data_IF_991924505563
#
_entry.id   IF_991924505563
#
_cell.length_a   1.000
_cell.length_b   1.000
_cell.length_c   1.000
_cell.angle_alpha   90.00
_cell.angle_beta   90.00
_cell.angle_gamma   90.00
#
_symmetry.space_group_name_H-M   'P 1'
#
loop_
_entity.id
_entity.type
_entity.pdbx_description
1 polymer ?
#
# COMPACT_ATOMS: atom_id res chain seq x y z
N UNK A 1 17.07 11.39 -13.76
CA UNK A 1 16.42 11.03 -12.46
C UNK A 1 15.39 9.66 -12.68
N UNK A 2 15.70 8.90 -11.82
CA UNK A 2 14.19 7.78 -12.41
C UNK A 2 13.31 7.96 -11.58
N UNK A 3 11.69 7.80 -12.62
CA UNK A 3 10.90 8.09 -11.58
C UNK A 3 10.18 7.24 -10.92
N UNK A 4 9.54 7.78 -9.83
CA UNK A 4 8.70 6.48 -8.56
C UNK A 4 8.15 5.83 -9.56
N UNK A 5 7.69 4.39 -8.39
CA UNK A 5 6.83 3.81 -8.98
C UNK A 5 5.92 3.70 -9.44
N UNK A 6 5.07 4.59 -8.56
CA UNK A 6 3.86 5.31 -9.11
C UNK A 6 3.65 5.96 -9.77
N UNK A 7 4.71 6.92 -10.56
CA UNK A 7 4.52 7.50 -12.09
C UNK A 7 4.70 6.57 -12.83
N UNK A 8 5.71 5.75 -12.76
CA UNK A 8 5.90 4.65 -13.52
C UNK A 8 4.51 3.95 -14.10
N UNK A 9 4.05 3.50 -12.94
CA UNK A 9 2.56 2.64 -12.96
C UNK A 9 1.33 3.44 -13.83
N UNK A 10 1.26 4.69 -13.48
CA UNK A 10 0.45 5.72 -13.88
C UNK A 10 1.09 5.97 -15.56
N UNK A 11 2.05 6.19 -16.04
CA UNK A 11 2.23 5.86 -17.11
C UNK A 11 2.08 4.59 -18.17
N UNK A 12 2.04 3.72 -17.41
CA UNK A 12 1.28 2.59 -17.77
C UNK A 12 0.43 2.64 -18.26
N UNK A 13 -0.95 3.09 -16.98
CA UNK A 13 -2.49 2.98 -16.91
C UNK A 13 -2.30 3.86 -18.29
N UNK A 14 -2.22 5.15 -18.01
CA UNK A 14 -2.50 5.92 -19.42
C UNK A 14 -2.46 5.28 -20.72
N UNK A 15 -1.26 4.75 -20.83
CA UNK A 15 -1.14 3.97 -22.07
C UNK A 15 -1.39 3.10 -22.73
N UNK A 16 -2.21 2.38 -21.66
CA UNK A 16 -3.09 1.38 -21.67
C UNK A 16 -4.72 1.46 -21.49
N UNK A 17 -5.08 3.27 -21.30
CA UNK A 17 -6.40 3.25 -20.93
C UNK A 17 -6.91 2.37 -19.64
N UNK A 18 -5.93 2.34 -18.82
CA UNK A 18 -6.49 1.92 -17.22
C UNK A 18 -6.77 2.88 -16.38
N UNK A 19 -8.03 2.63 -15.49
CA UNK A 19 -8.44 3.94 -14.55
C UNK A 19 -7.02 4.97 -13.95
N UNK A 20 -7.03 6.16 -14.06
CA UNK A 20 -6.17 7.03 -13.40
C UNK A 20 -7.13 8.41 -12.91
N UNK A 21 -7.89 7.90 -11.90
CA UNK A 21 -8.78 9.13 -11.18
C UNK A 21 -8.21 10.29 -10.56
N UNK A 22 -9.13 11.31 -11.12
CA UNK A 22 -8.90 12.51 -10.78
C UNK A 22 -9.48 13.05 -9.10
N UNK A 23 -10.23 12.21 -8.62
CA UNK A 23 -10.72 12.14 -7.45
C UNK A 23 -10.74 11.00 -6.72
N UNK A 24 -11.04 10.81 -5.03
CA UNK A 24 -10.98 10.05 -4.45
C UNK A 24 -12.47 9.53 -4.62
N UNK A 25 -12.24 8.00 -5.15
CA UNK A 25 -13.46 7.18 -5.61
C UNK A 25 -13.39 5.70 -5.38
N UNK A 26 -14.47 4.42 -4.48
CA UNK A 26 -14.42 3.28 -4.53
C UNK A 26 -14.81 3.15 -5.63
N UNK A 27 -14.22 2.60 -6.51
CA UNK A 27 -14.86 1.84 -8.09
C UNK A 27 -15.96 1.17 -8.27
N UNK A 28 -16.78 0.44 -8.79
CA UNK A 28 -17.39 -0.23 -9.29
C UNK A 28 -17.02 -1.45 -8.85
N UNK A 29 -17.75 -2.19 -8.67
CA UNK A 29 -18.02 -3.65 -8.12
C UNK A 29 -16.44 -4.66 -8.96
N UNK A 30 -16.78 -4.34 -10.26
CA UNK A 30 -15.86 -5.19 -11.16
C UNK A 30 -14.92 -4.61 -10.89
N UNK A 31 -14.45 -3.25 -11.06
CA UNK A 31 -12.96 -2.51 -11.54
C UNK A 31 -12.27 -3.27 -9.75
N UNK A 32 -12.89 -3.19 -8.52
CA UNK A 32 -12.68 -3.53 -7.12
C UNK A 32 -11.55 -4.96 -7.05
N UNK A 33 -13.25 -6.15 -7.62
CA UNK A 33 -12.58 -6.84 -7.82
C UNK A 33 -11.15 -7.22 -8.58
N UNK A 34 -11.44 -6.93 -9.96
CA UNK A 34 -10.01 -6.92 -10.74
C UNK A 34 -8.78 -6.35 -9.75
N UNK A 35 -9.14 -5.16 -9.08
CA UNK A 35 -7.78 -4.72 -8.44
C UNK A 35 -6.85 -5.72 -7.05
N UNK A 36 -8.33 -6.17 -6.50
CA UNK A 36 -8.09 -7.48 -5.07
C UNK A 36 -7.22 -8.57 -6.18
N UNK A 37 -7.76 -9.15 -7.26
CA UNK A 37 -7.65 -10.47 -8.11
C UNK A 37 -6.15 -10.24 -8.30
N UNK A 38 -6.06 -9.05 -9.05
CA UNK A 38 -4.38 -8.89 -8.89
C UNK A 38 -3.32 -9.13 -7.97
N UNK A 39 -3.84 -8.27 -6.64
CA UNK A 39 -2.98 -8.61 -5.86
C UNK A 39 -2.61 -9.86 -4.94
N UNK A 40 -4.27 -10.85 -5.07
CA UNK A 40 -4.00 -11.97 -4.88
C UNK A 40 -3.01 -12.59 -5.62
N UNK A 41 -3.20 -12.55 -7.04
CA UNK A 41 -2.47 -13.71 -7.97
C UNK A 41 -0.85 -13.60 -7.74
N UNK A 42 -0.37 -12.14 -7.48
CA UNK A 42 0.96 -12.18 -6.96
C UNK A 42 1.37 -12.50 -5.71
N UNK A 43 0.42 -12.36 -5.19
CA UNK A 43 0.95 -12.75 -3.20
C UNK A 43 1.17 -14.84 -3.70
N UNK A 44 0.10 -15.27 -4.37
CA UNK A 44 0.23 -16.89 -4.60
C UNK A 44 1.60 -17.13 -5.50
N UNK A 45 1.92 -16.15 -6.08
CA UNK A 45 3.57 -16.74 -7.03
C UNK A 45 4.08 -16.15 -6.11
N UNK A 46 4.40 -15.64 -5.37
CA UNK A 46 5.24 -15.09 -3.99
C UNK A 46 6.08 -16.30 -3.01
N UNK A 47 4.28 -16.84 -2.98
CA UNK A 47 4.13 -18.27 -1.64
C UNK A 47 5.02 -19.52 -2.65
N UNK A 48 4.20 -19.31 -3.58
CA UNK A 48 5.21 -20.07 -4.77
C UNK A 48 6.29 -20.38 -4.56
N UNK A 49 7.16 -19.20 -5.15
CA UNK A 49 8.78 -18.82 -5.05
C UNK A 49 9.12 -18.83 -3.94
N UNK A 50 8.92 -18.87 -2.88
CA UNK A 50 9.50 -18.97 -1.22
C UNK A 50 9.25 -20.66 -1.30
N UNK A 51 8.62 -21.11 -1.71
CA UNK A 51 8.38 -22.74 -1.08
C UNK A 51 9.24 -23.39 -2.30
N UNK A 52 9.59 -22.65 -3.61
CA UNK A 52 10.31 -23.52 -4.59
C UNK A 52 11.93 -23.27 -4.16
N UNK A 53 12.30 -22.05 -3.17
CA UNK A 53 13.63 -21.38 -3.07
C UNK A 53 13.72 -20.88 -4.15
N UNK A 54 13.13 -20.18 -5.02
CA UNK A 54 13.65 -19.19 -6.30
C UNK A 54 13.53 -17.79 -6.15
N UNK A 55 15.09 -17.32 -5.71
CA UNK A 55 15.19 -16.15 -5.77
C UNK A 55 14.47 -15.07 -6.31
N UNK A 56 15.23 -15.61 -7.75
CA UNK A 56 14.61 -14.83 -8.98
C UNK A 56 13.26 -14.30 -9.46
N UNK A 57 12.33 -15.72 -9.22
CA UNK A 57 10.83 -15.61 -9.08
C UNK A 57 10.48 -14.80 -7.27
N UNK A 58 10.81 -14.68 -6.52
CA UNK A 58 10.65 -13.96 -5.22
C UNK A 58 10.89 -12.29 -5.86
N UNK A 59 12.06 -12.11 -6.14
CA UNK A 59 11.94 -10.77 -6.81
C UNK A 59 11.17 -10.31 -7.76
N UNK A 60 10.42 -11.22 -8.75
CA UNK A 60 9.21 -11.12 -9.89
C UNK A 60 8.49 -10.71 -9.25
N UNK A 61 7.89 -12.01 -8.29
CA UNK A 61 6.79 -11.48 -7.62
C UNK A 61 6.53 -10.11 -6.49
N UNK A 62 7.84 -9.91 -6.04
CA UNK A 62 7.57 -8.61 -5.47
C UNK A 62 7.85 -7.73 -5.88
N UNK A 63 7.86 -7.39 -6.92
CA UNK A 63 7.99 -6.44 -7.72
C UNK A 63 6.72 -5.89 -8.59
N UNK A 64 6.28 -7.24 -8.61
CA UNK A 64 4.82 -7.34 -9.46
C UNK A 64 3.79 -6.63 -8.58
N UNK A 65 4.20 -7.00 -7.32
CA UNK A 65 2.93 -6.73 -6.02
C UNK A 65 3.19 -5.47 -6.08
N UNK A 66 4.41 -4.53 -5.82
CA UNK A 66 4.41 -2.77 -5.96
C UNK A 66 3.95 -2.27 -7.05
N UNK A 67 4.11 -3.06 -8.19
CA UNK A 67 2.96 -2.33 -9.83
C UNK A 67 1.56 -2.49 -9.53
N UNK A 68 0.99 -3.91 -9.16
CA UNK A 68 -0.40 -3.76 -9.12
C UNK A 68 -0.34 -2.67 -7.66
N UNK A 69 0.16 -3.14 -7.07
CA UNK A 69 -0.18 -1.89 -5.44
C UNK A 69 -0.62 -0.29 -6.32
N UNK A 70 0.39 0.12 -6.88
CA UNK A 70 0.38 1.52 -7.50
C UNK A 70 -0.77 1.41 -8.14
N UNK A 71 -1.13 0.61 -8.72
CA UNK A 71 -2.54 0.89 -9.91
C UNK A 71 -3.83 1.01 -8.98
N UNK A 72 -4.00 -0.12 -8.28
CA UNK A 72 -4.81 0.14 -6.64
C UNK A 72 -4.50 1.61 -6.87
N UNK A 73 -3.66 2.10 -6.27
CA UNK A 73 -4.01 3.45 -5.60
C UNK A 73 -4.66 4.43 -7.01
N UNK A 74 -4.10 4.58 -8.05
CA UNK A 74 -4.64 5.24 -9.10
C UNK A 74 -5.95 4.80 -9.51
N UNK A 75 -6.42 3.29 -9.38
CA UNK A 75 -8.22 3.38 -9.31
C UNK A 75 -8.93 3.74 -8.20
N UNK A 76 -8.48 3.97 -7.08
CA UNK A 76 -9.39 4.63 -6.36
C UNK A 76 -8.88 6.17 -5.94
N UNK A 77 -8.13 6.74 -6.90
CA UNK A 77 -7.67 8.03 -7.09
C UNK A 77 -7.06 8.39 -5.58
N UNK A 78 -6.03 7.37 -5.16
CA UNK A 78 -5.59 8.17 -3.90
C UNK A 78 -4.01 7.91 -4.37
N UNK A 79 -3.62 8.09 -5.47
CA UNK A 79 -2.30 8.45 -5.87
C UNK A 79 -1.52 9.62 -5.26
N UNK A 80 -2.31 10.87 -5.21
CA UNK A 80 -1.87 12.28 -4.25
C UNK A 80 -1.28 12.18 -2.68
N UNK A 81 -2.18 11.01 -2.19
CA UNK A 81 -1.94 11.22 -0.97
C UNK A 81 -1.02 9.84 -0.55
N UNK A 82 -0.38 8.71 -1.33
CA UNK A 82 0.27 7.64 -1.07
C UNK A 82 1.85 7.94 0.17
N UNK A 83 2.48 9.39 -0.35
CA UNK A 83 3.35 9.22 0.58
C UNK A 83 3.04 9.87 1.56
N UNK A 84 2.17 10.64 2.19
CA UNK A 84 1.97 11.65 3.28
C UNK A 84 1.11 10.26 3.65
N UNK A 85 0.20 8.93 3.51
CA UNK A 85 -0.63 8.23 4.33
C UNK A 85 0.66 7.03 4.53
N UNK A 86 1.66 6.86 3.86
CA UNK A 86 2.78 5.53 4.23
C UNK A 86 3.70 6.81 5.56
N UNK A 87 3.89 8.42 5.09
CA UNK A 87 4.70 8.60 6.22
C UNK A 87 4.15 9.02 7.98
N UNK A 88 3.12 9.04 7.59
CA UNK A 88 1.72 9.03 8.96
C UNK A 88 1.83 7.37 9.23
N UNK A 89 1.70 6.25 8.51
CA UNK A 89 1.67 4.86 9.36
C UNK A 89 3.06 4.81 9.32
N UNK A 90 3.98 5.01 8.94
CA UNK A 90 5.65 4.90 9.75
C UNK A 90 5.44 5.41 10.72
N UNK A 91 5.43 7.12 11.01
CA UNK A 91 5.09 7.44 12.19
C UNK A 91 4.69 6.78 13.62
N UNK A 92 3.18 6.42 13.17
CA UNK A 92 2.85 5.34 14.09
C UNK A 92 3.37 3.94 14.45
N UNK A 93 4.05 3.66 13.40
CA UNK A 93 4.85 2.53 13.74
C UNK A 93 6.15 2.16 14.68
N UNK A 94 6.73 3.76 14.51
CA UNK A 94 7.96 3.82 15.02
C UNK A 94 7.55 4.57 16.73
N UNK A 95 6.34 4.94 16.83
CA UNK A 95 5.74 5.17 18.06
C UNK A 95 5.22 3.64 18.94
N UNK A 96 5.49 2.39 18.30
CA UNK A 96 5.50 0.86 18.70
C UNK A 96 6.82 1.00 20.22
N UNK A 97 7.83 1.80 19.96
CA UNK A 97 8.67 1.62 20.77
C UNK A 97 8.53 1.76 22.20
N UNK A 98 9.01 1.04 23.03
CA UNK A 98 8.82 1.19 24.44
C UNK A 98 9.59 2.08 24.80
N UNK A 99 9.53 2.75 26.37
CA UNK A 99 9.63 3.74 26.71
C UNK A 99 11.31 3.87 26.91
N UNK A 100 11.70 2.60 26.69
CA UNK A 100 13.44 2.54 26.78
C UNK A 100 14.17 3.16 25.32
N UNK A 101 13.10 2.85 24.54
CA UNK A 101 13.67 3.83 22.78
C UNK A 101 13.74 1.80 22.25
N UNK A 102 13.58 0.67 22.60
CA UNK A 102 13.68 -0.42 22.53
C UNK A 102 12.52 -0.91 21.99
N UNK A 103 12.59 -2.30 20.86
CA UNK A 103 10.83 -2.86 20.91
C UNK A 103 10.73 -3.74 21.55
N UNK A 104 9.20 -3.93 21.92
CA UNK A 104 8.83 -5.02 22.56
C UNK A 104 8.15 -6.16 21.54
N UNK A 105 8.43 -7.16 22.06
CA UNK A 105 8.40 -8.75 21.23
C UNK A 105 7.46 -9.57 21.93
N UNK A 106 6.60 -10.03 21.45
CA UNK A 106 5.96 -11.22 22.16
C UNK A 106 6.82 -12.30 21.93
N UNK A 107 6.46 -12.96 23.11
CA UNK A 107 7.61 -14.57 23.07
C UNK A 107 7.74 -14.90 21.93
N UNK A 108 5.94 -15.63 21.36
CA UNK A 108 5.83 -16.48 21.21
C UNK A 108 6.56 -16.56 19.58
N UNK A 109 6.33 -15.50 18.95
CA UNK A 109 6.54 -14.94 17.34
C UNK A 109 7.53 -14.05 17.25
N UNK A 110 7.88 -13.05 17.97
CA UNK A 110 8.72 -11.82 17.81
C UNK A 110 8.08 -11.02 17.06
N UNK A 111 6.78 -11.02 17.22
CA UNK A 111 5.72 -9.44 16.55
C UNK A 111 6.25 -8.82 17.33
N UNK A 112 6.36 -7.33 16.99
CA UNK A 112 6.37 -6.12 17.55
C UNK A 112 4.86 -5.82 17.85
N UNK A 113 4.71 -5.59 19.23
CA UNK A 113 3.82 -5.03 20.42
C UNK A 113 4.01 -3.60 20.55
N UNK A 114 2.65 -3.21 20.79
CA UNK A 114 2.61 -1.79 20.99
C UNK A 114 3.15 -0.94 22.22
N UNK A 115 4.19 -0.22 22.46
CA UNK A 115 4.61 0.75 23.35
C UNK A 115 3.36 1.17 24.26
N UNK A 116 4.42 2.14 24.99
CA UNK A 116 3.00 3.18 25.60
C UNK A 116 2.56 4.63 25.15
N UNK A 117 3.94 5.10 24.34
CA UNK A 117 3.72 6.12 23.56
C UNK A 117 2.80 5.98 22.47
N UNK A 118 2.45 4.50 22.10
CA UNK A 118 1.73 3.98 20.85
C UNK A 118 0.51 4.92 20.43
N UNK A 119 0.65 5.71 19.15
CA UNK A 119 -0.93 6.47 18.60
C UNK A 119 -1.24 5.19 17.32
N UNK A 120 -2.28 5.53 17.45
CA UNK A 120 -2.92 5.12 15.89
C UNK A 120 -2.77 5.98 14.47
N UNK A 121 -2.31 5.49 13.28
CA UNK A 121 -2.52 5.92 12.02
C UNK A 121 -3.78 6.73 12.23
N UNK A 122 -3.99 8.14 12.31
CA UNK A 122 -5.17 9.01 11.64
C UNK A 122 -5.07 9.14 9.84
N UNK A 123 -5.68 8.21 9.23
CA UNK A 123 -5.85 8.16 7.92
C UNK A 123 -6.87 8.99 7.41
N UNK A 124 -7.87 9.25 8.61
CA UNK A 124 -9.15 9.85 7.49
C UNK A 124 -8.59 10.95 7.91
N UNK A 125 -7.60 12.02 8.01
CA UNK A 125 -7.25 13.40 7.73
C UNK A 125 -6.61 13.33 6.33
N UNK A 126 -6.59 12.55 5.42
CA UNK A 126 -5.99 12.23 3.64
C UNK A 126 -7.50 12.41 2.64
N UNK A 127 -8.69 12.47 3.64
CA UNK A 127 -9.41 11.68 2.68
C UNK A 127 -10.87 12.52 2.75
N UNK A 128 -10.83 13.13 1.10
CA UNK A 128 -12.02 13.63 0.72
C UNK A 128 -12.98 13.57 1.33
N UNK A 129 -13.95 14.78 1.47
CA UNK A 129 -15.31 14.38 2.61
C UNK A 129 -16.33 15.46 1.52
N UNK A 130 -17.29 15.19 1.17
CA UNK A 130 -18.31 15.68 0.50
C UNK A 130 -18.56 17.12 0.93
N UNK A 131 -18.44 17.44 2.39
CA UNK A 131 -18.28 18.62 2.96
C UNK A 131 -17.25 19.53 2.38
N UNK A 132 -16.09 19.03 1.71
CA UNK A 132 -15.16 19.35 1.34
C UNK A 132 -14.89 19.81 -0.25
N UNK A 133 -15.70 18.55 -0.73
CA UNK A 133 -16.19 18.99 -2.17
C UNK A 133 -17.50 20.50 -2.06
N UNK A 134 -17.71 20.43 -1.42
CA UNK A 134 -19.14 21.43 -1.56
C UNK A 134 -18.63 23.03 -1.27
N UNK A 135 -17.39 22.63 -0.83
CA UNK A 135 -16.85 24.29 -0.44
C UNK A 135 -16.30 24.74 -1.76
#
# INVERSE_FOLDING_TARGET
>A
MTKSTLDAVQEFHEAFDLPVKDHMEISDPKTNLLRINLLAEELDELKEALDAGDMVEVLDALTDLQYVLDGAYLSFGLQHVKQAAFDEVHRSNMSKLGADGKPIRRPEDGKVLKGPDYFKPDMAQFIETKKDEAA
#
